data_IF_570754297037
#
_entry.id   IF_570754297037
#
_cell.length_a   1.000
_cell.length_b   1.000
_cell.length_c   1.000
_cell.angle_alpha   90.00
_cell.angle_beta   90.00
_cell.angle_gamma   90.00
#
_symmetry.space_group_name_H-M   'P 1'
#
loop_
_entity.id
_entity.type
_entity.pdbx_description
1 polymer ?
#
# COMPACT_ATOMS: atom_id res chain seq x y z
N UNK A 1 -11.15 -16.67 -12.65
CA UNK A 1 -10.08 -16.76 -14.23
C UNK A 1 -8.59 -17.19 -12.86
N UNK A 2 -7.96 -18.03 -14.00
CA UNK A 2 -6.85 -19.11 -13.21
C UNK A 2 -5.72 -18.50 -13.71
N UNK A 3 -5.59 -16.92 -14.22
CA UNK A 3 -4.32 -16.17 -14.99
C UNK A 3 -4.28 -14.97 -14.09
N UNK A 4 -3.03 -14.57 -13.79
CA UNK A 4 -2.72 -12.64 -13.28
C UNK A 4 -3.90 -12.30 -13.82
N UNK A 5 -4.52 -12.00 -14.81
CA UNK A 5 -5.30 -10.80 -14.66
C UNK A 5 -7.30 -10.81 -14.02
N UNK A 6 -6.97 -11.63 -12.72
CA UNK A 6 -8.21 -11.93 -11.91
C UNK A 6 -8.99 -10.55 -10.83
N UNK A 7 -8.32 -10.20 -10.87
CA UNK A 7 -8.50 -8.30 -10.20
C UNK A 7 -9.17 -7.41 -10.96
N UNK A 8 -8.23 -7.12 -12.28
CA UNK A 8 -8.93 -5.95 -13.13
C UNK A 8 -10.85 -6.60 -13.94
N UNK A 9 -10.34 -7.78 -13.95
CA UNK A 9 -11.43 -8.68 -14.48
C UNK A 9 -12.30 -8.39 -13.57
N UNK A 10 -12.90 -9.06 -12.00
CA UNK A 10 -13.16 -8.67 -10.92
C UNK A 10 -14.08 -7.27 -11.11
N UNK A 11 -13.11 -6.52 -10.82
CA UNK A 11 -13.37 -5.00 -11.00
C UNK A 11 -14.14 -4.72 -12.24
N UNK A 12 -14.01 -4.94 -13.25
CA UNK A 12 -14.63 -4.55 -14.76
C UNK A 12 -16.30 -5.43 -14.60
N UNK A 13 -16.69 -6.80 -13.95
CA UNK A 13 -17.83 -7.15 -13.49
C UNK A 13 -18.21 -6.02 -12.64
N UNK A 14 -17.55 -6.36 -11.47
CA UNK A 14 -18.52 -5.60 -10.74
C UNK A 14 -19.21 -4.21 -10.93
N UNK A 15 -18.05 -3.49 -11.68
CA UNK A 15 -18.74 -2.19 -12.03
C UNK A 15 -19.77 -2.41 -13.34
N UNK A 16 -20.09 -3.32 -13.91
CA UNK A 16 -20.83 -3.61 -14.92
C UNK A 16 -22.26 -3.87 -14.07
N UNK A 17 -22.04 -5.24 -13.15
CA UNK A 17 -22.95 -5.37 -12.59
C UNK A 17 -24.24 -4.49 -11.74
N UNK A 18 -23.28 -3.57 -11.08
CA UNK A 18 -23.31 -2.36 -10.14
C UNK A 18 -24.46 -1.54 -11.05
N UNK A 19 -23.70 -1.08 -11.63
CA UNK A 19 -24.48 0.09 -12.96
C UNK A 19 -25.44 -0.63 -13.48
N UNK A 20 -25.72 -1.77 -14.11
CA UNK A 20 -27.02 -2.71 -14.70
C UNK A 20 -27.67 -2.82 -13.52
N UNK A 21 -27.44 -3.31 -12.56
CA UNK A 21 -28.49 -3.83 -11.09
C UNK A 21 -29.03 -2.72 -10.30
N UNK A 22 -28.29 -1.83 -10.17
CA UNK A 22 -28.56 -0.99 -8.88
C UNK A 22 -28.31 0.72 -9.16
N UNK A 23 -27.90 0.97 -10.70
CA UNK A 23 -27.35 2.61 -11.18
C UNK A 23 -26.43 3.03 -10.40
N UNK A 24 -25.51 2.13 -9.93
CA UNK A 24 -24.24 2.99 -9.23
C UNK A 24 -23.39 2.43 -10.17
N UNK A 25 -22.50 3.21 -9.70
CA UNK A 25 -20.67 2.76 -10.25
C UNK A 25 -19.79 2.26 -9.02
N UNK A 26 -18.49 1.48 -9.23
CA UNK A 26 -17.56 1.02 -8.45
C UNK A 26 -16.71 2.40 -8.15
N UNK A 27 -16.63 2.81 -7.25
CA UNK A 27 -15.50 3.68 -6.78
C UNK A 27 -14.20 3.74 -7.70
N UNK A 28 -13.87 4.94 -8.36
CA UNK A 28 -12.55 4.21 -9.11
C UNK A 28 -11.08 4.33 -8.19
N UNK A 29 -10.85 3.23 -9.10
CA UNK A 29 -8.65 3.15 -8.35
C UNK A 29 -8.58 4.16 -7.99
N UNK A 30 -7.48 4.15 -6.88
CA UNK A 30 -6.91 5.35 -6.62
C UNK A 30 -5.61 5.43 -7.34
N UNK A 31 -4.91 6.43 -7.55
CA UNK A 31 -3.97 7.26 -8.37
C UNK A 31 -3.53 8.12 -7.65
N UNK A 32 -1.66 8.25 -8.20
CA UNK A 32 -0.90 8.94 -6.97
C UNK A 32 -1.53 10.29 -7.42
N UNK A 33 -1.52 11.31 -6.70
CA UNK A 33 -1.42 12.78 -6.71
C UNK A 33 -0.53 13.15 -7.92
N UNK A 34 -0.50 14.02 -8.60
CA UNK A 34 0.32 14.58 -9.70
C UNK A 34 1.54 15.46 -8.93
N UNK A 35 0.92 15.91 -8.11
CA UNK A 35 2.28 16.53 -7.30
C UNK A 35 2.15 16.67 -5.66
N UNK A 36 2.84 15.39 -5.25
CA UNK A 36 2.49 14.83 -3.48
C UNK A 36 3.31 15.32 -2.77
N UNK A 37 2.58 15.41 -1.76
CA UNK A 37 3.08 16.41 -0.54
C UNK A 37 4.56 15.54 0.08
N UNK A 38 5.31 16.35 0.19
CA UNK A 38 6.61 15.04 1.47
C UNK A 38 6.13 14.33 2.16
N UNK A 39 6.66 13.02 2.20
CA UNK A 39 6.45 12.26 3.33
C UNK A 39 6.66 13.06 4.53
N UNK A 40 6.06 12.89 5.57
CA UNK A 40 6.34 13.10 6.88
C UNK A 40 7.48 12.39 7.74
N UNK A 41 8.53 12.44 8.47
CA UNK A 41 9.07 11.66 8.64
C UNK A 41 9.05 11.02 10.13
N UNK A 42 7.92 11.62 10.38
CA UNK A 42 6.98 10.96 11.90
C UNK A 42 6.28 9.42 11.30
N UNK A 43 6.13 9.30 10.08
CA UNK A 43 5.36 8.45 9.06
C UNK A 43 6.43 7.34 8.70
N UNK A 44 7.94 7.13 8.64
CA UNK A 44 9.15 6.63 8.58
C UNK A 44 9.41 5.50 9.69
N UNK A 45 9.84 4.37 9.46
CA UNK A 45 9.86 3.52 10.27
C UNK A 45 9.68 1.87 10.26
N UNK A 46 10.37 1.21 10.88
CA UNK A 46 9.97 -0.35 10.03
C UNK A 46 8.93 -0.92 11.04
N UNK A 47 8.16 -1.38 10.15
CA UNK A 47 6.41 -2.64 10.49
C UNK A 47 6.88 -3.83 10.18
N UNK A 48 6.27 -4.40 11.21
CA UNK A 48 6.45 -6.07 11.62
C UNK A 48 5.42 -6.78 11.13
N UNK A 49 5.15 -7.69 10.24
CA UNK A 49 4.42 -8.51 10.10
C UNK A 49 4.67 -10.11 9.99
N UNK A 50 4.03 -10.93 10.14
CA UNK A 50 4.21 -12.27 9.59
C UNK A 50 5.24 -12.81 9.06
N UNK A 51 5.28 -12.00 7.95
CA UNK A 51 6.45 -12.40 6.65
C UNK A 51 7.68 -11.03 6.03
N UNK A 52 6.84 -9.92 6.66
CA UNK A 52 7.93 -9.05 6.21
C UNK A 52 8.35 -8.33 7.48
N UNK A 53 9.65 -7.79 8.00
CA UNK A 53 9.96 -6.07 8.26
C UNK A 53 9.66 -5.38 6.96
N UNK A 54 8.80 -4.61 6.83
CA UNK A 54 8.76 -3.41 6.09
C UNK A 54 9.24 -2.42 6.64
N UNK A 55 9.99 -1.42 6.10
CA UNK A 55 10.66 -0.21 6.38
C UNK A 55 10.25 0.76 5.35
N UNK A 56 9.78 1.81 5.51
CA UNK A 56 8.93 3.04 4.83
C UNK A 56 10.46 4.28 5.30
N UNK A 57 10.95 4.53 4.41
CA UNK A 57 11.90 5.43 4.69
C UNK A 57 12.12 6.65 3.62
N UNK A 58 11.99 7.82 3.75
CA UNK A 58 12.54 8.99 2.51
C UNK A 58 14.10 8.94 2.26
N UNK A 59 14.40 8.98 0.95
CA UNK A 59 15.81 9.22 1.06
C UNK A 59 15.98 10.07 -0.64
N UNK A 60 16.50 11.13 -0.15
CA UNK A 60 16.46 12.28 -0.50
C UNK A 60 15.32 12.95 -0.95
N UNK A 61 14.48 13.29 -1.76
CA UNK A 61 13.08 13.82 -2.40
C UNK A 61 12.07 12.76 -2.33
N UNK A 62 12.45 11.80 -2.52
CA UNK A 62 11.52 10.23 -2.84
C UNK A 62 11.61 9.87 -1.61
N UNK A 63 10.62 8.39 -1.61
CA UNK A 63 10.31 7.26 -0.74
C UNK A 63 10.09 6.30 -0.90
N UNK A 64 10.35 5.13 0.24
CA UNK A 64 10.35 3.60 -0.41
C UNK A 64 9.72 2.67 0.71
N UNK A 65 9.10 2.01 0.15
CA UNK A 65 8.83 0.64 0.97
C UNK A 65 9.55 -0.22 0.92
N UNK A 66 10.59 -0.73 1.82
CA UNK A 66 11.77 -2.06 1.72
C UNK A 66 11.19 -2.96 2.44
N UNK A 67 10.97 -4.06 1.90
CA UNK A 67 10.23 -4.94 2.04
C UNK A 67 11.58 -6.35 2.67
N UNK A 68 11.50 -6.54 3.89
CA UNK A 68 12.59 -7.59 3.99
C UNK A 68 11.80 -9.34 4.78
N UNK A 69 12.15 -10.30 3.84
CA UNK A 69 11.40 -10.87 4.39
C UNK A 69 11.88 -11.95 5.34
N UNK A 70 11.19 -12.55 6.31
CA UNK A 70 11.31 -13.08 7.57
C UNK A 70 10.79 -14.67 7.22
N UNK A 71 12.35 -15.77 6.77
CA UNK A 71 11.80 -16.85 6.99
C UNK A 71 11.91 -17.22 5.47
N UNK A 72 12.01 -18.12 4.77
CA UNK A 72 12.21 -18.91 3.33
C UNK A 72 10.58 -18.84 2.72
N UNK A 73 9.53 -18.74 3.29
CA UNK A 73 8.42 -18.92 2.12
C UNK A 73 8.31 -17.41 2.02
N UNK A 74 8.71 -16.41 2.91
CA UNK A 74 8.74 -15.12 2.58
C UNK A 74 9.71 -14.24 1.31
N UNK A 75 10.80 -15.19 1.45
CA UNK A 75 11.97 -15.14 0.43
C UNK A 75 11.49 -15.42 -1.14
N UNK A 76 10.61 -16.63 -1.20
CA UNK A 76 10.54 -17.33 -2.13
C UNK A 76 9.87 -16.23 -3.07
N UNK A 77 8.72 -14.99 -2.42
CA UNK A 77 8.22 -13.68 -3.36
C UNK A 77 8.85 -12.50 -3.74
N UNK A 78 8.37 -12.07 -4.86
CA UNK A 78 9.38 -11.28 -5.35
C UNK A 78 9.03 -9.83 -5.16
N UNK A 79 9.48 -9.48 -3.81
CA UNK A 79 9.13 -8.47 -2.96
C UNK A 79 10.20 -7.37 -2.37
N UNK A 80 10.70 -6.94 -2.87
CA UNK A 80 11.70 -6.12 -2.75
C UNK A 80 11.96 -4.09 -1.98
N UNK A 81 11.09 -3.91 -3.08
CA UNK A 81 11.38 -2.46 -2.90
C UNK A 81 10.11 -1.76 -3.68
N UNK A 82 9.22 -0.84 -3.29
CA UNK A 82 8.14 -0.05 -4.21
C UNK A 82 8.83 0.97 -3.77
N UNK A 83 8.44 2.18 -4.91
CA UNK A 83 8.40 3.60 -4.64
C UNK A 83 7.02 4.08 -3.76
N UNK A 84 7.20 4.78 -3.18
CA UNK A 84 5.34 5.32 -2.46
C UNK A 84 5.61 7.26 -2.48
N UNK A 85 4.52 7.60 -2.66
CA UNK A 85 4.25 8.95 -2.30
C UNK A 85 3.43 9.10 -1.67
N UNK A 86 3.27 10.19 -0.77
CA UNK A 86 1.84 10.98 0.31
C UNK A 86 0.44 10.51 -0.66
N UNK A 87 -0.27 9.72 -0.35
CA UNK A 87 -2.03 10.16 -0.86
C UNK A 87 -3.53 10.56 0.02
N UNK A 88 -2.55 10.72 1.20
CA UNK A 88 -3.06 11.58 2.32
C UNK A 88 -2.28 11.54 3.51
N UNK A 89 -3.02 12.14 4.59
CA UNK A 89 -2.38 12.94 5.86
C UNK A 89 -1.67 11.53 6.58
N UNK A 90 -2.71 10.47 6.34
CA UNK A 90 -2.01 9.08 6.84
C UNK A 90 -2.35 7.54 6.33
N UNK A 91 -1.76 8.02 4.39
CA UNK A 91 -2.00 7.41 3.54
C UNK A 91 -0.82 7.61 2.70
N UNK A 92 -0.21 6.23 2.42
CA UNK A 92 0.92 6.92 1.22
C UNK A 92 0.35 5.46 -0.14
N UNK A 93 0.56 5.79 -1.18
CA UNK A 93 0.44 4.78 -2.24
C UNK A 93 1.77 4.50 -3.23
N UNK A 94 1.38 3.25 -4.09
CA UNK A 94 2.40 3.05 -4.85
C UNK A 94 2.74 4.21 -6.31
N UNK A 95 3.79 4.28 -6.65
CA UNK A 95 4.39 5.48 -7.76
C UNK A 95 4.33 4.73 -8.69
N UNK A 96 4.92 3.58 -9.30
CA UNK A 96 3.95 2.76 -9.95
C UNK A 96 2.55 1.63 -9.75
N UNK A 97 1.91 1.35 -11.06
CA UNK A 97 0.83 0.54 -10.28
C UNK A 97 1.83 -0.87 -10.71
N UNK A 98 1.35 -1.66 -9.56
CA UNK A 98 1.12 -3.01 -9.77
C UNK A 98 0.15 -3.96 -10.82
N UNK A 99 0.24 -5.82 -10.56
CA UNK A 99 -0.89 -6.18 -10.72
C UNK A 99 -2.39 -5.80 -9.92
N UNK A 100 -3.19 -5.39 -10.54
CA UNK A 100 -4.39 -4.93 -10.09
C UNK A 100 -4.83 -3.31 -10.23
N UNK A 101 -3.67 -2.57 -10.32
CA UNK A 101 -3.62 -0.82 -9.82
C UNK A 101 -2.24 -0.92 -8.88
N UNK A 102 -2.57 0.53 -8.24
CA UNK A 102 -1.55 1.53 -7.42
C UNK A 102 -2.05 0.55 -5.98
N UNK A 103 -1.06 0.02 -4.99
CA UNK A 103 -1.70 -0.03 -4.08
C UNK A 103 -1.06 0.72 -3.32
N UNK A 104 -2.51 1.06 -1.88
CA UNK A 104 -2.58 1.94 -0.52
C UNK A 104 -2.19 1.31 0.46
N UNK A 105 -1.40 2.30 1.63
CA UNK A 105 -0.83 1.67 2.27
C UNK A 105 -1.53 2.63 3.77
N UNK A 106 -2.51 1.97 4.73
CA UNK A 106 -2.95 3.30 5.44
C UNK A 106 -1.83 2.86 6.93
N UNK A 107 -1.54 4.19 7.52
CA UNK A 107 -0.49 3.91 8.59
C UNK A 107 -1.68 4.68 9.53
N UNK A 108 -1.48 3.68 10.91
CA UNK A 108 -3.31 3.40 11.66
C UNK A 108 -2.76 3.66 13.00
N UNK A 109 -3.29 4.36 14.19
CA UNK A 109 -2.91 4.56 14.96
C UNK A 109 -1.74 5.87 15.39
N UNK A 110 -1.83 6.01 16.31
CA UNK A 110 -0.39 7.28 17.07
C UNK A 110 0.04 6.45 18.71
N UNK A 111 1.24 6.27 18.44
CA UNK A 111 2.02 5.88 19.82
C UNK A 111 1.99 7.69 20.13
N UNK A 112 2.70 7.59 22.00
CA UNK A 112 3.23 9.12 22.73
C UNK A 112 3.89 9.58 21.93
N UNK A 113 4.90 9.75 21.19
CA UNK A 113 5.14 10.61 19.93
C UNK A 113 4.47 10.91 18.80
N UNK A 114 3.52 10.27 17.88
CA UNK A 114 2.31 10.81 17.35
C UNK A 114 3.14 9.96 15.84
N UNK A 115 3.72 9.08 16.14
CA UNK A 115 3.92 8.21 15.46
C UNK A 115 2.61 7.27 14.84
N UNK A 116 2.68 6.02 13.69
CA UNK A 116 1.91 5.64 13.58
C UNK A 116 2.19 4.36 14.08
N UNK A 117 1.58 2.93 14.80
CA UNK A 117 1.45 2.01 15.33
C UNK A 117 1.30 0.56 14.24
N UNK A 118 0.85 1.16 13.45
CA UNK A 118 0.58 -0.02 12.24
C UNK A 118 0.68 0.32 11.04
N UNK A 119 1.45 -0.28 10.17
CA UNK A 119 1.17 0.02 8.28
C UNK A 119 0.25 -1.48 8.31
N UNK A 120 -0.81 -1.01 6.91
CA UNK A 120 -1.68 -1.72 7.10
C UNK A 120 -2.10 -1.71 5.30
N UNK A 121 -1.84 -2.87 4.94
CA UNK A 121 -2.28 -3.28 3.86
C UNK A 121 -2.63 -4.70 3.30
N UNK A 122 -3.81 -5.06 3.80
CA UNK A 122 -4.62 -5.99 3.43
C UNK A 122 -4.60 -6.83 5.15
N UNK A 123 -3.74 -6.29 5.81
CA UNK A 123 -2.85 -7.17 7.18
C UNK A 123 -2.19 -5.97 7.45
N UNK A 124 -2.44 -5.84 9.34
CA UNK A 124 -1.46 -5.00 9.85
C UNK A 124 -0.42 -5.20 10.43
N UNK A 125 0.96 -4.53 9.92
CA UNK A 125 2.09 -4.76 10.43
C UNK A 125 2.13 -3.52 12.00
N UNK A 126 3.31 -4.01 12.39
CA UNK A 126 3.41 -3.43 14.03
C UNK A 126 4.53 -2.66 13.75
N UNK A 127 4.68 -1.40 14.42
CA UNK A 127 5.52 -0.73 14.45
C UNK A 127 6.61 -0.86 15.11
N UNK A 128 7.77 -1.50 14.73
CA UNK A 128 9.08 -2.03 16.14
C UNK A 128 10.26 -1.08 15.65
N UNK A 129 10.39 0.11 15.20
CA UNK A 129 11.22 0.97 14.99
C UNK A 129 11.00 2.57 14.08
#
# INVERSE_FOLDING_TARGET
>A
TNSTGGEPLAYEIFDTALRDLAGVGTAPLPVPPSDPAPIDDRLCGTYRSTLYDTTLAVEGDRAYLTHHPRGDLAASFPRNRDEVVRLGATSIITGDPKSGGHQVFSLVGSDDQGRPRFLHNGAAAYRIA
#
